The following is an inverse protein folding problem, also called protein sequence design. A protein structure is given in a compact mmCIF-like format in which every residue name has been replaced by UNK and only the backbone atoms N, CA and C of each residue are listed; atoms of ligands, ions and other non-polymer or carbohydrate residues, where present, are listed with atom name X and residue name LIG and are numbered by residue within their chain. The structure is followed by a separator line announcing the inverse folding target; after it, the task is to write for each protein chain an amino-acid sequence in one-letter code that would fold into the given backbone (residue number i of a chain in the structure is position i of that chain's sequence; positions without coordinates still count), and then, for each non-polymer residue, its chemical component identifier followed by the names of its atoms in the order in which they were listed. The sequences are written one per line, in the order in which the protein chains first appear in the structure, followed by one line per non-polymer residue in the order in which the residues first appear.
data_IF_972071864030
#
_entry.id   IF_972071864030
#
_cell.length_a   1.000
_cell.length_b   1.000
_cell.length_c   1.000
_cell.angle_alpha   90.00
_cell.angle_beta   90.00
_cell.angle_gamma   90.00
#
_symmetry.space_group_name_H-M   'P 1'
#
loop_
_entity.id
_entity.type
_entity.pdbx_description
1 polymer ?
#
# COMPACT_ATOMS: atom_id res chain seq x y z
N UNK A 1 -10.70 0.46 -32.49
CA UNK A 1 -11.26 1.59 -31.45
C UNK A 1 -10.20 1.52 -30.48
N UNK A 2 -8.70 1.59 -30.17
CA UNK A 2 -7.53 1.03 -29.60
C UNK A 2 -7.48 1.94 -28.41
N UNK A 3 -8.47 1.62 -26.95
CA UNK A 3 -8.36 2.32 -25.66
C UNK A 3 -7.51 2.72 -24.84
N UNK A 4 -6.55 3.78 -24.71
CA UNK A 4 -5.10 4.20 -24.41
C UNK A 4 -5.05 3.16 -23.09
N UNK A 5 -4.38 2.47 -22.81
CA UNK A 5 -4.08 1.65 -21.47
C UNK A 5 -3.63 2.95 -20.65
N UNK A 6 -4.03 3.02 -19.46
CA UNK A 6 -3.90 3.84 -18.56
C UNK A 6 -3.01 3.31 -17.51
N UNK A 7 -1.84 4.29 -17.06
CA UNK A 7 -0.57 3.44 -16.45
C UNK A 7 -0.83 4.19 -15.09
N UNK A 8 -1.99 4.54 -14.52
CA UNK A 8 -2.41 5.04 -12.87
C UNK A 8 -2.27 3.43 -12.16
N UNK A 9 -2.12 2.65 -12.25
CA UNK A 9 -2.20 1.30 -11.62
C UNK A 9 -0.32 1.07 -11.07
N UNK A 10 0.35 1.07 -12.31
CA UNK A 10 1.58 1.01 -12.03
C UNK A 10 2.25 2.55 -11.16
N UNK A 11 1.69 3.89 -11.09
CA UNK A 11 1.92 4.59 -10.31
C UNK A 11 1.53 4.77 -8.63
N UNK A 12 0.04 3.72 -8.77
CA UNK A 12 -0.02 3.11 -7.58
C UNK A 12 1.12 2.23 -7.04
N UNK A 13 1.43 1.51 -7.59
CA UNK A 13 2.39 0.33 -6.92
C UNK A 13 3.57 0.95 -6.60
N UNK A 14 4.13 2.09 -7.64
CA UNK A 14 5.43 2.56 -7.49
C UNK A 14 5.52 3.53 -6.26
N UNK A 15 4.06 4.48 -5.86
CA UNK A 15 3.81 5.37 -4.50
C UNK A 15 3.94 4.18 -3.30
N UNK A 16 3.69 3.12 -3.73
CA UNK A 16 3.31 2.44 -2.28
C UNK A 16 4.26 1.71 -2.19
N UNK A 17 5.40 1.34 -2.47
CA UNK A 17 6.79 0.76 -2.74
C UNK A 17 7.42 1.78 -1.93
N UNK A 18 7.61 3.15 -2.93
CA UNK A 18 8.31 4.58 -2.59
C UNK A 18 7.59 4.81 -0.66
N UNK A 19 6.58 4.98 -0.45
CA UNK A 19 6.31 4.83 0.54
C UNK A 19 6.77 3.75 1.70
N UNK A 20 6.30 2.37 1.66
CA UNK A 20 7.04 1.34 2.41
C UNK A 20 8.42 1.68 2.60
N UNK A 21 9.43 2.17 1.16
CA UNK A 21 11.31 1.94 1.65
C UNK A 21 11.27 3.30 2.51
N UNK A 22 10.24 4.27 2.13
CA UNK A 22 10.77 5.43 3.11
C UNK A 22 10.30 5.29 4.57
N UNK A 23 9.25 4.57 4.95
CA UNK A 23 8.82 4.31 6.35
C UNK A 23 10.24 3.23 7.11
N UNK A 24 10.49 2.12 6.29
CA UNK A 24 11.82 1.40 6.63
C UNK A 24 13.42 2.32 6.89
N UNK A 25 13.36 2.74 6.05
CA UNK A 25 15.12 3.88 5.97
C UNK A 25 14.47 4.61 7.18
N UNK A 26 13.38 5.59 7.35
CA UNK A 26 13.44 6.05 8.43
C UNK A 26 13.80 5.72 9.80
N UNK A 27 13.07 4.19 9.82
CA UNK A 27 12.21 3.20 11.01
C UNK A 27 13.95 3.25 11.35
N UNK A 28 14.85 3.00 10.26
CA UNK A 28 16.35 2.42 10.92
C UNK A 28 17.29 3.72 11.38
N UNK A 29 17.01 4.17 10.66
CA UNK A 29 18.26 5.83 10.62
C UNK A 29 17.46 6.46 11.94
N UNK A 30 16.60 6.14 12.79
CA UNK A 30 15.79 7.18 13.99
C UNK A 30 15.91 6.27 14.96
N UNK A 31 16.04 4.90 14.82
CA UNK A 31 16.47 4.09 15.87
C UNK A 31 16.77 4.40 17.26
N UNK A 32 18.13 4.84 17.13
CA UNK A 32 18.82 5.26 17.87
C UNK A 32 18.50 6.71 19.33
N UNK A 33 17.16 7.40 18.00
CA UNK A 33 17.10 8.37 18.74
C UNK A 33 16.04 8.47 19.80
N UNK A 34 15.28 7.65 20.27
CA UNK A 34 14.28 7.16 21.52
C UNK A 34 13.21 6.37 21.21
N UNK A 35 13.12 5.75 22.34
CA UNK A 35 11.97 4.56 22.57
C UNK A 35 10.92 5.19 21.76
N UNK A 36 10.14 6.23 22.29
CA UNK A 36 8.59 6.59 21.42
C UNK A 36 9.06 6.81 20.23
N UNK A 37 9.97 6.97 19.47
CA UNK A 37 10.18 7.58 18.14
C UNK A 37 10.22 6.04 17.52
N UNK A 38 10.80 5.26 17.97
CA UNK A 38 11.44 3.84 17.35
C UNK A 38 9.60 3.01 17.26
N UNK A 39 9.61 3.25 17.92
CA UNK A 39 7.69 2.70 18.64
C UNK A 39 6.85 2.94 17.35
N UNK A 40 6.78 4.56 16.72
CA UNK A 40 6.05 5.06 16.14
C UNK A 40 6.54 4.61 14.35
N UNK A 41 7.72 4.65 14.64
CA UNK A 41 8.26 4.94 12.89
C UNK A 41 8.12 2.86 12.76
N UNK A 42 8.11 1.95 14.00
CA UNK A 42 7.98 0.45 13.79
C UNK A 42 6.75 0.30 12.73
N UNK A 43 5.60 1.01 13.73
CA UNK A 43 4.37 0.74 13.22
C UNK A 43 4.02 1.67 11.83
N UNK A 44 4.85 2.41 11.55
CA UNK A 44 4.40 3.09 10.35
C UNK A 44 5.12 1.80 9.32
N UNK A 45 6.38 1.14 9.51
CA UNK A 45 7.06 0.54 9.03
C UNK A 45 5.63 -1.01 8.31
N UNK A 46 5.42 -1.19 9.45
CA UNK A 46 4.10 -2.15 9.09
C UNK A 46 3.09 -1.46 8.52
N UNK A 47 2.68 -0.60 8.89
CA UNK A 47 1.85 0.08 7.86
C UNK A 47 2.13 0.29 5.89
N UNK A 48 3.40 0.65 5.93
CA UNK A 48 4.27 0.53 4.50
C UNK A 48 3.97 -0.43 4.26
N UNK A 49 4.28 -1.78 4.61
CA UNK A 49 4.61 -3.09 4.31
C UNK A 49 2.91 -3.29 3.78
N UNK A 50 1.59 -3.20 4.60
CA UNK A 50 0.32 -3.30 4.19
C UNK A 50 -0.01 -2.67 3.02
N UNK A 51 0.84 -1.22 2.65
CA UNK A 51 0.31 -0.08 1.57
C UNK A 51 0.78 -0.70 0.42
N UNK A 52 2.04 -1.55 0.16
CA UNK A 52 2.85 -2.51 -0.34
C UNK A 52 1.95 -3.27 -1.01
N UNK A 53 1.79 -4.19 -0.44
CA UNK A 53 1.21 -5.50 -0.54
C UNK A 53 -0.42 -4.76 -1.24
N UNK A 54 -1.19 -4.13 -0.76
CA UNK A 54 -2.04 -3.64 -1.85
C UNK A 54 -2.47 -2.97 -2.98
N UNK A 55 -1.20 -2.15 -3.17
CA UNK A 55 -1.31 -1.32 -4.48
C UNK A 55 -0.48 -2.18 -5.13
N UNK A 56 0.19 -3.38 -4.53
CA UNK A 56 0.62 -4.70 -5.56
C UNK A 56 -0.28 -5.33 -6.78
N UNK A 57 -1.60 -5.18 -6.24
CA UNK A 57 -2.42 -5.82 -6.73
C UNK A 57 -3.12 -4.83 -7.72
N UNK A 58 -3.15 -4.06 -7.74
CA UNK A 58 -3.42 -3.32 -8.56
C UNK A 58 -3.26 -2.83 -10.41
N UNK A 59 -1.99 -3.03 -10.82
CA UNK A 59 -1.76 -3.43 -12.22
C UNK A 59 -1.93 -4.58 -12.71
N UNK A 60 -2.18 -6.13 -11.73
CA UNK A 60 -2.52 -7.46 -12.29
C UNK A 60 -3.98 -6.94 -12.25
N UNK A 61 -4.99 -6.83 -11.61
CA UNK A 61 -6.46 -6.83 -10.97
C UNK A 61 -6.95 -5.82 -12.68
N UNK A 62 -6.22 -5.06 -12.31
CA UNK A 62 -6.67 -3.63 -13.59
C UNK A 62 -6.33 -4.39 -15.18
N UNK A 63 -5.34 -5.01 -14.96
CA UNK A 63 -4.79 -5.29 -16.48
C UNK A 63 -5.53 -7.27 -16.86
N UNK A 64 -5.93 -7.78 -16.05
CA UNK A 64 -6.43 -8.93 -16.10
C UNK A 64 -8.40 -8.99 -16.50
N UNK A 65 -8.82 -7.79 -15.53
CA UNK A 65 -10.03 -7.83 -15.67
C UNK A 65 -10.27 -6.79 -16.57
N UNK A 66 -9.18 -6.06 -17.75
CA UNK A 66 -9.81 -4.58 -18.82
C UNK A 66 -10.94 -4.91 -19.40
N UNK A 67 -11.24 -6.17 -19.54
CA UNK A 67 -12.83 -6.52 -20.56
C UNK A 67 -14.31 -6.28 -19.66
N UNK A 68 -13.76 -7.41 -18.43
CA UNK A 68 -14.76 -7.08 -17.11
C UNK A 68 -14.79 -5.95 -15.76
N UNK A 69 -15.28 -4.62 -16.63
CA UNK A 69 -15.74 -3.48 -15.43
C UNK A 69 -16.03 -3.78 -14.11
N UNK A 70 -17.12 -4.68 -14.07
CA UNK A 70 -17.60 -5.33 -12.72
C UNK A 70 -16.66 -6.07 -11.94
N UNK A 71 -15.82 -7.17 -12.17
CA UNK A 71 -14.81 -7.75 -11.30
C UNK A 71 -14.19 -6.78 -11.10
N UNK A 72 -13.29 -5.99 -12.14
CA UNK A 72 -12.58 -5.10 -12.10
C UNK A 72 -12.82 -4.73 -10.97
N UNK A 73 -13.69 -3.37 -11.02
CA UNK A 73 -14.05 -2.82 -9.35
C UNK A 73 -14.47 -3.57 -8.17
N UNK A 74 -14.65 -4.74 -8.36
CA UNK A 74 -15.10 -5.45 -7.19
C UNK A 74 -13.98 -6.01 -6.21
N UNK A 75 -12.38 -6.33 -7.10
CA UNK A 75 -11.89 -6.23 -6.00
C UNK A 75 -10.85 -5.79 -6.07
N UNK A 76 -10.62 -4.30 -7.08
CA UNK A 76 -9.84 -3.46 -6.74
C UNK A 76 -10.89 -2.69 -4.88
N UNK A 77 -12.04 -2.29 -5.56
CA UNK A 77 -12.70 -2.15 -4.24
C UNK A 77 -12.43 -2.51 -2.76
N UNK A 78 -12.19 -4.49 -2.94
CA UNK A 78 -11.86 -5.02 -1.83
C UNK A 78 -10.38 -5.13 -1.44
N UNK A 79 -9.43 -5.27 -2.03
CA UNK A 79 -8.10 -4.44 -1.65
C UNK A 79 -8.11 -3.50 -1.67
N UNK A 80 -8.77 -2.17 -1.86
CA UNK A 80 -8.51 -0.90 -1.01
C UNK A 80 -9.16 -1.26 0.30
N UNK A 81 -10.36 -1.47 0.49
CA UNK A 81 -10.76 -1.48 1.93
C UNK A 81 -9.98 -2.42 2.87
N UNK A 82 -9.76 -3.74 2.16
CA UNK A 82 -9.00 -4.61 3.20
C UNK A 82 -7.46 -4.27 3.70
N UNK A 83 -6.66 -3.12 2.41
CA UNK A 83 -6.05 -2.55 2.41
C UNK A 83 -5.93 -1.34 3.50
N UNK A 84 -6.82 -0.43 3.45
CA UNK A 84 -7.17 0.88 4.58
C UNK A 84 -7.36 -0.27 5.44
N UNK A 85 -8.11 -0.78 6.28
CA UNK A 85 -8.44 -1.23 7.20
C UNK A 85 -7.05 -2.13 7.87
N UNK A 86 -6.38 -2.74 7.21
CA UNK A 86 -4.77 -3.52 7.98
C UNK A 86 -3.72 -2.39 8.32
N UNK A 87 -3.83 -1.08 7.19
CA UNK A 87 -3.13 -0.03 7.52
C UNK A 87 -3.34 0.62 8.81
N UNK A 88 -4.79 0.96 9.10
CA UNK A 88 -5.59 1.87 10.12
C UNK A 88 -5.45 0.75 11.79
N UNK A 89 -5.76 -0.26 11.13
CA UNK A 89 -4.94 -1.78 12.66
C UNK A 89 -3.34 -1.70 13.19
N UNK A 90 -2.60 -1.33 11.94
CA UNK A 90 -1.08 -1.47 12.36
C UNK A 90 -0.83 -0.23 13.10
N UNK A 91 -1.95 0.94 12.64
CA UNK A 91 -1.62 2.06 13.43
C UNK A 91 -2.26 2.57 14.99
N UNK A 92 -2.87 1.55 15.54
CA UNK A 92 -3.52 1.41 16.59
C UNK A 92 -2.49 1.23 17.67
N UNK A 93 -2.72 1.99 18.67
CA UNK A 93 -1.51 1.69 20.01
C UNK A 93 -1.84 0.54 20.61
N UNK A 94 -2.68 -0.78 20.25
CA UNK A 94 -3.02 -1.66 21.04
C UNK A 94 -1.77 -2.93 20.56
N UNK A 95 -1.26 -2.48 19.10
CA UNK A 95 -0.20 -3.76 18.56
C UNK A 95 1.07 -2.78 18.24
#
# INVERSE_FOLDING_TARGET
MVRPITRWPFFAFLGGAMFCLLASITCHLLSCHSERLLYIMLRLDYAGIAALISTSFYPPVYYSFMCDPFFCNLYLGFITILGVATILVSLLPVF
#
